data_IF_144796092539
#
_entry.id   IF_144796092539
#
_cell.length_a   1.000
_cell.length_b   1.000
_cell.length_c   1.000
_cell.angle_alpha   90.00
_cell.angle_beta   90.00
_cell.angle_gamma   90.00
#
_symmetry.space_group_name_H-M   'P 1'
#
loop_
_entity.id
_entity.type
_entity.pdbx_description
1 polymer ?
#
# COMPACT_ATOMS: atom_id res chain seq x y z
N UNK A 1 20.08 -1.98 -10.23
CA UNK A 1 19.53 -2.38 -8.31
C UNK A 1 20.66 -3.49 -7.76
N UNK A 2 21.87 -2.92 -7.81
CA UNK A 2 23.57 -3.36 -7.02
C UNK A 2 23.23 -2.91 -5.77
N UNK A 3 23.39 -3.64 -4.65
CA UNK A 3 24.02 -3.44 -3.83
C UNK A 3 23.62 -2.46 -1.96
N UNK A 4 21.85 -2.62 -1.96
CA UNK A 4 21.56 -3.25 -1.00
C UNK A 4 22.33 -4.26 -0.31
N UNK A 5 23.33 -4.14 0.66
CA UNK A 5 23.67 -5.21 1.32
C UNK A 5 23.16 -6.45 1.72
N UNK A 6 22.91 -7.21 0.98
CA UNK A 6 21.91 -8.65 1.62
C UNK A 6 22.52 -8.86 2.67
N UNK A 7 22.39 -8.08 3.81
CA UNK A 7 22.37 -8.53 5.04
C UNK A 7 21.21 -8.96 5.79
N UNK A 8 20.91 -10.60 5.99
CA UNK A 8 20.13 -11.18 6.75
C UNK A 8 18.27 -10.45 7.02
N UNK A 9 18.21 -9.97 5.63
CA UNK A 9 16.85 -9.37 5.36
C UNK A 9 16.24 -9.79 3.52
N UNK A 10 15.66 -11.42 3.83
CA UNK A 10 15.21 -11.52 2.53
C UNK A 10 13.65 -10.83 1.91
N UNK A 11 14.05 -10.02 0.93
CA UNK A 11 12.94 -9.39 0.71
C UNK A 11 11.99 -10.10 0.13
N UNK A 12 12.81 -11.22 -1.17
CA UNK A 12 11.74 -11.93 -1.81
C UNK A 12 10.60 -13.04 -1.10
N UNK A 13 11.19 -13.44 -0.02
CA UNK A 13 10.33 -14.01 0.60
C UNK A 13 9.47 -13.60 0.87
N UNK A 14 9.02 -12.39 0.78
CA UNK A 14 7.85 -11.70 1.34
C UNK A 14 6.92 -11.16 -0.32
N UNK A 15 8.05 -11.87 -1.33
CA UNK A 15 7.36 -10.94 -2.80
C UNK A 15 6.51 -11.97 -3.33
N UNK A 16 5.11 -11.33 -4.10
CA UNK A 16 4.61 -12.21 -4.80
C UNK A 16 4.53 -12.21 -6.14
N UNK A 17 4.99 -12.66 -7.01
CA UNK A 17 5.68 -12.95 -8.42
C UNK A 17 4.45 -12.68 -8.78
N UNK A 18 4.65 -12.09 -9.81
CA UNK A 18 3.66 -12.54 -11.31
C UNK A 18 3.07 -13.89 -11.89
N UNK A 19 1.77 -13.72 -12.29
CA UNK A 19 1.08 -15.02 -12.43
C UNK A 19 1.80 -16.46 -11.80
N UNK A 20 1.99 -16.24 -10.54
CA UNK A 20 2.20 -17.25 -9.91
C UNK A 20 1.26 -17.57 -8.89
N UNK A 21 0.15 -19.19 -8.47
CA UNK A 21 -0.53 -19.13 -8.14
C UNK A 21 -0.18 -18.96 -6.42
N UNK A 22 -0.87 -18.17 -6.06
CA UNK A 22 -0.30 -17.88 -4.42
C UNK A 22 -0.95 -18.78 -3.31
N UNK A 23 -0.23 -19.49 -2.62
CA UNK A 23 -0.93 -20.16 -1.90
C UNK A 23 -0.33 -19.37 -0.14
N UNK A 24 -1.24 -18.95 0.56
CA UNK A 24 -1.51 -18.24 1.49
C UNK A 24 -0.74 -18.67 2.96
N UNK A 25 -0.99 -20.67 2.39
CA UNK A 25 -0.29 -20.93 3.97
C UNK A 25 1.13 -21.60 3.80
N UNK A 26 1.69 -21.01 2.43
CA UNK A 26 3.55 -21.25 2.76
C UNK A 26 3.70 -19.53 3.06
N UNK A 27 3.13 -18.53 3.40
CA UNK A 27 3.59 -17.09 3.87
C UNK A 27 3.61 -16.68 5.66
N UNK A 28 4.64 -16.84 6.11
CA UNK A 28 4.20 -16.78 7.21
C UNK A 28 3.72 -16.10 8.39
N UNK A 29 3.10 -15.88 8.84
CA UNK A 29 2.29 -14.80 9.64
C UNK A 29 3.12 -13.94 10.83
N UNK A 30 3.75 -15.25 11.27
CA UNK A 30 4.89 -14.06 12.02
C UNK A 30 6.19 -14.55 11.31
N UNK A 31 7.19 -13.76 11.75
CA UNK A 31 8.94 -13.65 11.73
C UNK A 31 9.48 -14.14 12.28
N UNK A 32 9.94 -15.65 11.25
CA UNK A 32 11.12 -16.32 12.07
C UNK A 32 12.46 -16.16 12.03
N UNK A 33 13.28 -14.89 11.53
CA UNK A 33 14.08 -14.67 11.28
C UNK A 33 14.22 -13.36 12.43
N UNK A 34 15.41 -13.58 13.63
CA UNK A 34 15.73 -12.93 14.65
C UNK A 34 16.85 -11.90 14.50
N UNK A 35 15.93 -10.87 13.77
CA UNK A 35 16.95 -9.31 13.31
C UNK A 35 16.81 -8.48 14.53
N UNK A 36 17.92 -8.24 14.68
CA UNK A 36 18.73 -7.19 15.31
C UNK A 36 17.70 -6.27 15.64
N UNK A 37 16.79 -5.68 16.13
CA UNK A 37 15.89 -4.11 16.03
C UNK A 37 17.18 -3.15 16.30
N UNK A 38 18.12 -2.90 16.77
CA UNK A 38 19.07 -2.09 16.61
C UNK A 38 19.65 -1.98 15.84
N UNK A 39 20.27 -2.84 15.19
CA UNK A 39 21.19 -2.93 13.25
C UNK A 39 20.26 -2.33 12.47
N UNK A 40 18.77 -2.93 12.26
CA UNK A 40 17.88 -2.39 11.44
C UNK A 40 17.60 -0.67 11.42
N UNK A 41 17.95 -0.08 13.03
CA UNK A 41 16.90 1.06 13.20
C UNK A 41 18.23 2.09 12.76
N UNK A 42 19.37 1.19 13.16
CA UNK A 42 20.80 2.05 13.02
C UNK A 42 21.29 1.94 11.83
N UNK A 43 21.50 0.97 11.00
CA UNK A 43 22.36 0.85 9.73
C UNK A 43 21.20 0.60 8.63
N UNK A 44 20.37 -0.25 8.55
CA UNK A 44 19.70 -0.63 7.54
C UNK A 44 18.65 0.35 7.41
N UNK A 45 18.25 1.03 7.83
CA UNK A 45 16.87 2.04 7.37
C UNK A 45 17.48 3.24 7.16
N UNK A 46 18.20 3.59 7.54
CA UNK A 46 19.00 5.01 7.23
C UNK A 46 19.16 5.13 5.33
N UNK A 47 20.20 3.64 5.05
CA UNK A 47 20.60 3.53 3.82
C UNK A 47 19.25 3.56 2.73
N UNK A 48 18.50 2.96 3.66
CA UNK A 48 16.93 2.40 2.94
C UNK A 48 16.11 3.88 2.26
N UNK A 49 16.37 4.27 3.64
CA UNK A 49 15.20 6.28 3.66
C UNK A 49 16.02 7.28 2.06
N UNK A 50 17.79 6.97 2.53
CA UNK A 50 18.62 7.82 1.73
C UNK A 50 18.31 7.48 0.61
N UNK A 51 18.07 6.04 -0.10
CA UNK A 51 17.81 5.53 -1.89
C UNK A 51 16.29 5.70 -1.94
N UNK A 52 15.67 5.73 -1.16
CA UNK A 52 14.03 6.49 -1.21
C UNK A 52 14.38 7.35 -1.42
N UNK A 53 14.27 8.36 -1.17
CA UNK A 53 15.13 9.81 -1.25
C UNK A 53 15.10 10.27 -2.88
N UNK A 54 16.06 9.43 -3.00
CA UNK A 54 16.83 9.53 -4.64
C UNK A 54 15.85 9.15 -5.65
N UNK A 55 15.13 7.71 -5.12
CA UNK A 55 13.77 7.34 -6.13
C UNK A 55 13.32 8.26 -6.30
N UNK A 56 12.98 9.40 -5.19
CA UNK A 56 11.60 10.82 -5.06
C UNK A 56 11.89 11.40 -6.27
N UNK A 57 13.24 11.49 -5.77
CA UNK A 57 13.91 12.78 -6.82
C UNK A 57 14.06 12.44 -8.12
N UNK A 58 14.53 11.20 -8.30
CA UNK A 58 14.03 10.59 -9.84
C UNK A 58 13.12 10.87 -10.80
N UNK A 59 11.83 9.93 -10.15
CA UNK A 59 10.17 10.14 -10.13
C UNK A 59 9.81 11.80 -10.48
N UNK A 60 9.98 12.14 -9.54
CA UNK A 60 9.73 13.77 -9.53
C UNK A 60 10.35 14.96 -11.29
N UNK A 61 11.19 14.58 -11.05
CA UNK A 61 12.04 14.74 -12.31
C UNK A 61 11.96 14.41 -13.66
N UNK A 62 11.69 13.10 -13.46
CA UNK A 62 10.87 12.34 -15.29
C UNK A 62 9.79 12.95 -15.24
N UNK A 63 9.06 12.87 -14.60
CA UNK A 63 7.37 14.04 -14.54
C UNK A 63 6.15 12.89 -15.41
N UNK A 64 6.66 11.58 -15.45
CA UNK A 64 5.87 10.97 -16.53
C UNK A 64 4.86 9.89 -15.67
N UNK A 65 5.30 9.46 -14.59
CA UNK A 65 4.20 8.67 -14.08
C UNK A 65 4.17 9.29 -12.10
N UNK A 66 2.89 9.07 -11.87
CA UNK A 66 2.58 9.19 -10.71
C UNK A 66 2.69 7.43 -9.82
N UNK A 67 3.17 7.31 -8.99
CA UNK A 67 3.29 6.18 -7.97
C UNK A 67 2.78 6.26 -6.76
N UNK A 68 1.30 4.62 -7.17
CA UNK A 68 0.49 4.79 -5.86
C UNK A 68 1.29 3.76 -4.97
N UNK A 69 1.05 4.04 -3.60
CA UNK A 69 1.48 2.93 -2.26
C UNK A 69 0.25 2.79 -1.96
N UNK A 70 -0.47 1.62 -1.79
CA UNK A 70 -1.28 0.69 -1.04
C UNK A 70 -1.12 0.03 0.00
N UNK A 71 -1.43 0.31 1.21
CA UNK A 71 -1.11 0.11 2.44
C UNK A 71 -2.62 -1.08 3.02
N UNK A 72 -2.82 -2.10 2.20
CA UNK A 72 -4.29 -3.02 3.05
C UNK A 72 -3.21 -3.98 3.94
N UNK A 73 -4.00 -3.77 5.36
CA UNK A 73 -4.20 -5.20 5.98
C UNK A 73 -5.07 -4.65 7.15
N UNK A 74 -5.31 -5.83 7.99
CA UNK A 74 -6.64 -5.85 9.37
C UNK A 74 -5.55 -4.61 9.63
N UNK A 75 -6.87 -4.62 11.19
CA UNK A 75 -6.66 -3.44 12.23
C UNK A 75 -5.80 -4.19 12.75
N UNK A 76 -4.71 -2.56 13.51
CA UNK A 76 -3.54 -3.15 13.88
C UNK A 76 -2.32 -3.49 13.54
N UNK A 77 -2.43 -4.04 11.83
CA UNK A 77 -1.15 -4.67 10.90
C UNK A 77 -0.28 -3.98 10.92
N UNK A 78 -0.04 -2.16 11.68
CA UNK A 78 0.80 -1.77 11.29
C UNK A 78 1.05 -0.35 10.23
N UNK A 79 -0.09 -0.38 9.83
CA UNK A 79 -0.38 0.88 8.42
C UNK A 79 0.30 2.05 8.51
N UNK A 80 -0.18 2.42 9.61
CA UNK A 80 0.11 3.88 10.06
C UNK A 80 1.23 4.15 10.70
N UNK A 81 1.83 3.04 11.48
CA UNK A 81 3.16 3.15 11.67
C UNK A 81 4.23 3.04 10.40
N UNK A 82 3.59 2.46 9.59
CA UNK A 82 4.54 2.55 8.31
C UNK A 82 4.64 3.94 7.39
N UNK A 83 3.49 4.31 7.37
CA UNK A 83 3.44 5.62 6.97
C UNK A 83 4.51 6.34 7.41
N UNK A 84 4.53 6.69 9.28
CA UNK A 84 4.86 7.47 9.98
C UNK A 84 6.60 7.03 9.66
N UNK A 85 6.87 5.58 9.82
CA UNK A 85 7.86 5.44 9.81
C UNK A 85 8.99 5.51 8.32
N UNK A 86 8.25 5.26 7.68
CA UNK A 86 9.32 5.24 6.37
C UNK A 86 9.02 6.22 5.61
N UNK A 87 7.58 6.98 5.17
CA UNK A 87 7.21 7.73 4.43
C UNK A 87 7.43 9.10 5.03
N UNK A 88 7.54 9.46 5.99
CA UNK A 88 7.66 10.50 7.04
C UNK A 88 8.92 11.50 6.67
N UNK A 89 9.41 10.46 5.97
CA UNK A 89 11.01 11.21 5.65
C UNK A 89 11.21 11.28 3.98
N UNK A 90 10.72 11.61 3.61
CA UNK A 90 10.65 12.43 2.15
C UNK A 90 10.55 13.38 2.10
N UNK A 91 10.65 13.70 0.82
CA UNK A 91 10.36 15.51 0.79
C UNK A 91 8.83 15.24 0.65
N UNK A 92 8.17 16.52 1.46
CA UNK A 92 6.14 16.60 1.41
C UNK A 92 6.13 16.76 0.57
N UNK A 93 6.80 17.81 -0.15
CA UNK A 93 6.15 18.37 -1.42
C UNK A 93 5.74 17.38 -2.75
N UNK A 94 6.47 16.19 -2.60
CA UNK A 94 6.20 15.29 -3.79
C UNK A 94 5.54 13.94 -2.88
N UNK A 95 5.22 14.09 -1.90
CA UNK A 95 3.99 12.79 -1.40
C UNK A 95 2.66 13.39 -0.61
N UNK A 96 1.27 12.56 -1.15
CA UNK A 96 0.30 12.68 -0.48
C UNK A 96 0.09 11.51 0.01
N UNK A 97 -1.22 11.50 1.13
CA UNK A 97 -1.29 10.46 2.01
C UNK A 97 -2.78 10.51 2.56
N UNK A 98 -3.27 9.51 1.75
CA UNK A 98 -4.98 9.62 1.51
C UNK A 98 -5.28 8.14 2.61
N UNK A 99 -6.22 8.51 3.50
CA UNK A 99 -6.83 7.32 4.25
C UNK A 99 -8.40 7.50 4.08
N UNK A 100 -8.70 6.40 3.86
CA UNK A 100 -10.00 5.62 3.23
C UNK A 100 -10.47 5.11 4.50
N UNK A 101 -10.89 5.69 5.46
CA UNK A 101 -11.95 5.12 6.15
C UNK A 101 -13.25 4.94 5.75
N UNK A 102 -14.13 4.81 6.91
CA UNK A 102 -15.19 5.01 6.60
C UNK A 102 -16.06 5.85 5.74
N UNK A 103 -16.52 6.08 4.53
CA UNK A 103 -16.95 6.72 3.65
C UNK A 103 -18.32 7.95 4.53
N UNK A 104 -17.95 9.27 3.98
CA UNK A 104 -18.88 10.43 4.22
C UNK A 104 -20.17 10.19 3.24
N UNK A 105 -20.66 11.34 3.29
CA UNK A 105 -22.71 11.39 2.93
C UNK A 105 -21.95 11.52 1.53
N UNK A 106 -20.97 12.51 1.23
CA UNK A 106 -20.90 12.65 0.13
C UNK A 106 -20.15 11.67 -0.69
N UNK A 107 -19.24 11.30 -0.04
CA UNK A 107 -18.77 10.10 -1.13
C UNK A 107 -19.35 8.63 -0.66
N UNK A 108 -21.12 8.76 -0.47
CA UNK A 108 -22.03 8.12 -0.30
C UNK A 108 -22.54 7.78 -2.18
N UNK A 109 -23.26 9.23 -1.90
CA UNK A 109 -23.57 9.72 -2.98
C UNK A 109 -23.13 9.51 -4.71
N UNK A 110 -21.28 8.99 -4.31
CA UNK A 110 -20.83 8.43 -5.48
C UNK A 110 -20.88 7.12 -6.08
N UNK A 111 -20.08 6.96 -6.66
CA UNK A 111 -19.43 5.76 -7.05
C UNK A 111 -18.37 5.75 -5.77
N UNK A 112 -17.78 4.08 -5.89
CA UNK A 112 -16.64 3.90 -4.64
C UNK A 112 -15.27 4.24 -4.70
N UNK A 113 -15.10 4.27 -5.93
CA UNK A 113 -13.49 4.82 -6.98
C UNK A 113 -13.71 6.17 -7.16
N UNK A 114 -14.94 7.41 -6.86
CA UNK A 114 -14.86 8.38 -6.81
C UNK A 114 -14.31 9.22 -6.33
N UNK A 115 -13.43 8.75 -4.76
CA UNK A 115 -13.01 9.27 -3.46
C UNK A 115 -11.26 8.42 -3.45
N UNK A 116 -11.19 7.23 -4.53
CA UNK A 116 -10.22 6.65 -4.88
C UNK A 116 -9.45 7.81 -6.14
N UNK A 117 -10.63 8.32 -7.15
CA UNK A 117 -9.67 9.28 -7.96
C UNK A 117 -9.42 10.29 -7.77
N UNK A 118 -9.91 11.07 -6.79
CA UNK A 118 -9.79 12.43 -6.33
C UNK A 118 -8.58 12.53 -5.74
N UNK A 119 -8.34 11.08 -5.05
CA UNK A 119 -6.91 10.97 -4.33
C UNK A 119 -5.85 10.68 -5.13
N UNK A 120 -6.05 10.81 -6.42
CA UNK A 120 -4.17 9.77 -7.03
C UNK A 120 -3.73 11.07 -7.32
N UNK A 121 -2.57 10.67 -6.92
CA UNK A 121 -1.38 11.83 -7.14
C UNK A 121 -1.04 12.10 -8.73
N UNK A 122 -0.10 13.21 -9.09
CA UNK A 122 -0.03 13.77 -10.41
C UNK A 122 1.19 13.28 -10.39
N UNK A 123 1.73 13.24 -11.89
CA UNK A 123 2.82 12.78 -12.29
C UNK A 123 3.89 13.46 -11.17
N UNK A 124 5.40 12.60 -11.25
CA UNK A 124 5.95 13.01 -10.34
C UNK A 124 5.97 12.76 -8.98
N UNK A 125 4.80 12.77 -8.65
CA UNK A 125 4.46 12.29 -7.13
C UNK A 125 4.35 11.16 -6.43
N UNK A 126 4.08 10.84 -5.63
CA UNK A 126 3.66 9.12 -4.72
C UNK A 126 2.66 9.64 -4.12
N UNK A 127 1.41 8.90 -4.21
CA UNK A 127 0.05 8.52 -3.05
C UNK A 127 0.20 7.54 -2.52
N UNK A 128 0.33 7.96 -1.18
CA UNK A 128 0.15 6.82 -0.42
C UNK A 128 -1.49 6.52 0.35
N UNK A 129 -1.73 5.37 0.10
CA UNK A 129 -2.99 4.45 0.63
C UNK A 129 -3.35 3.97 1.36
N UNK A 130 -3.90 4.73 2.63
CA UNK A 130 -3.82 3.95 3.91
C UNK A 130 -5.05 3.32 3.75
N UNK A 131 -5.21 2.08 3.72
CA UNK A 131 -6.48 1.52 3.38
C UNK A 131 -6.71 1.84 1.52
N UNK A 132 -7.95 1.80 1.06
CA UNK A 132 -7.91 1.81 -0.37
C UNK A 132 -9.53 1.16 -0.85
N UNK A 133 -9.64 1.13 -1.86
CA UNK A 133 -11.05 0.77 -2.40
C UNK A 133 -11.08 -0.83 -2.21
N UNK A 134 -10.03 -1.50 -1.44
CA UNK A 134 -10.17 -2.92 -1.21
C UNK A 134 -10.97 -2.91 0.12
N UNK A 135 -11.47 -2.08 0.78
CA UNK A 135 -12.17 -1.83 1.30
C UNK A 135 -13.84 -1.78 1.20
N UNK A 136 -14.38 -0.86 0.48
CA UNK A 136 -15.35 -1.39 0.04
C UNK A 136 -15.87 -2.64 -0.83
N UNK A 137 -14.78 -3.24 -1.60
CA UNK A 137 -14.63 -4.23 -2.42
C UNK A 137 -14.58 -5.85 -1.54
N UNK A 138 -13.26 -5.83 -0.99
CA UNK A 138 -13.17 -7.21 0.09
C UNK A 138 -14.19 -7.09 1.67
N UNK A 139 -13.78 -5.82 2.29
CA UNK A 139 -14.26 -5.71 4.12
C UNK A 139 -15.48 -5.62 3.53
N UNK A 140 -16.32 -4.70 3.30
CA UNK A 140 -17.96 -4.77 2.91
C UNK A 140 -18.31 -6.40 2.31
N UNK A 141 -17.51 -7.20 1.61
CA UNK A 141 -18.40 -7.99 1.17
C UNK A 141 -17.79 -9.05 2.23
N UNK A 142 -16.94 -9.53 2.62
CA UNK A 142 -16.95 -10.55 3.82
C UNK A 142 -17.55 -9.91 4.90
N UNK A 143 -17.75 -8.92 5.64
CA UNK A 143 -18.99 -8.40 6.62
C UNK A 143 -20.07 -8.80 6.42
N UNK A 144 -20.51 -8.57 5.06
CA UNK A 144 -21.55 -8.82 4.40
C UNK A 144 -22.50 -7.17 4.72
N UNK A 145 -21.74 -6.20 4.64
CA UNK A 145 -22.03 -5.13 4.85
C UNK A 145 -22.61 -4.11 3.84
N UNK A 146 -22.81 -4.96 2.70
CA UNK A 146 -23.27 -4.10 1.12
C UNK A 146 -24.63 -4.17 1.29
N UNK A 147 -25.23 -2.88 1.59
CA UNK A 147 -26.38 -2.55 0.94
C UNK A 147 -26.79 -2.80 -0.61
N UNK A 148 -27.53 -4.00 -1.33
CA UNK A 148 -27.66 -4.28 -2.85
C UNK A 148 -28.23 -3.11 -3.49
N UNK A 149 -27.80 -1.83 -2.78
CA UNK A 149 -28.37 -0.92 -4.05
C UNK A 149 -26.90 0.37 -4.20
N UNK A 150 -26.00 0.15 -3.56
CA UNK A 150 -24.54 1.15 -3.46
C UNK A 150 -23.28 0.16 -4.71
N UNK A 151 -23.60 -0.78 -4.93
CA UNK A 151 -22.27 -1.60 -6.03
C UNK A 151 -23.17 -1.81 -7.37
N UNK A 152 -22.58 -1.22 -8.64
CA UNK A 152 -23.30 -1.99 -9.79
C UNK A 152 -23.35 -3.37 -10.03
N UNK A 153 -23.91 -3.89 -10.42
CA UNK A 153 -23.82 -5.64 -10.63
C UNK A 153 -22.81 -6.07 -11.28
N UNK A 154 -21.96 -4.99 -12.18
CA UNK A 154 -20.45 -5.56 -12.94
C UNK A 154 -20.04 -5.95 -11.77
N UNK A 155 -19.81 -5.05 -10.62
CA UNK A 155 -18.09 -5.10 -9.55
C UNK A 155 -18.73 -6.33 -8.66
N UNK A 156 -19.73 -6.91 -8.43
CA UNK A 156 -20.08 -8.31 -7.93
C UNK A 156 -19.40 -9.05 -8.70
N UNK A 157 -19.15 -9.23 -10.42
CA UNK A 157 -19.30 -10.39 -10.76
C UNK A 157 -17.42 -10.72 -10.95
N UNK A 158 -16.47 -9.01 -11.13
CA UNK A 158 -15.46 -8.48 -11.20
C UNK A 158 -14.58 -9.24 -9.89
N UNK A 159 -15.06 -9.35 -8.88
CA UNK A 159 -14.56 -9.60 -7.37
C UNK A 159 -14.39 -11.09 -7.29
N UNK A 160 -14.93 -12.18 -8.34
CA UNK A 160 -14.51 -13.65 -8.69
C UNK A 160 -13.57 -14.02 -9.33
N UNK A 161 -12.55 -12.99 -9.72
CA UNK A 161 -11.27 -13.20 -9.86
C UNK A 161 -10.20 -13.47 -8.98
N UNK A 162 -10.67 -13.37 -8.04
CA UNK A 162 -9.19 -13.27 -6.53
C UNK A 162 -9.76 -14.63 -5.82
N UNK A 163 -10.03 -15.37 -5.66
CA UNK A 163 -10.56 -16.83 -5.60
C UNK A 163 -9.33 -17.50 -6.18
#
# INVERSE_FOLDING_TARGET
MENIKKGKIDIDRYRVKENEKVNLKKFPTKRDVDIDKGEVKNAFFPEVIEQLKLYQEKLYAQNTYGLIIVLQAMDAAGKDGTVNHVFANLDPGGVSVASFKQPTTEEKDHDYMWRINKALPPRGNIGIFNRSHYEDVIVTRVHNLISTGQLPSCLLYTSDAAD
#
